data_IF_524796636509
#
_entry.id   IF_524796636509
#
_cell.length_a   1.000
_cell.length_b   1.000
_cell.length_c   1.000
_cell.angle_alpha   90.00
_cell.angle_beta   90.00
_cell.angle_gamma   90.00
#
_symmetry.space_group_name_H-M   'P 1'
#
loop_
_entity.id
_entity.type
_entity.pdbx_description
1 polymer ?
#
# COMPACT_ATOMS: atom_id res chain seq x y z
N UNK A 1 43.92 -5.01 3.55
CA UNK A 1 43.32 -6.41 3.21
C UNK A 1 41.95 -5.85 4.64
N UNK A 2 40.28 -6.10 4.28
CA UNK A 2 39.32 -5.31 4.94
C UNK A 2 38.49 -7.10 5.23
N UNK A 3 38.50 -7.10 6.74
CA UNK A 3 37.52 -8.20 7.17
C UNK A 3 36.01 -8.44 6.50
N UNK A 4 35.68 -9.53 5.95
CA UNK A 4 34.23 -9.48 5.58
C UNK A 4 33.44 -9.67 6.96
N UNK A 5 32.75 -8.43 6.73
CA UNK A 5 31.41 -8.58 7.64
C UNK A 5 30.45 -9.89 7.53
N UNK A 6 30.40 -10.28 8.60
CA UNK A 6 29.48 -11.51 8.61
C UNK A 6 27.60 -11.41 7.68
N UNK A 7 27.85 -12.50 6.82
CA UNK A 7 26.32 -12.44 6.66
C UNK A 7 25.53 -12.47 7.05
N UNK A 8 24.60 -12.04 7.27
CA UNK A 8 23.33 -12.09 7.74
C UNK A 8 21.92 -12.91 6.99
N UNK A 9 22.59 -14.38 7.42
CA UNK A 9 20.88 -14.44 6.50
C UNK A 9 19.76 -14.45 6.89
N UNK A 10 19.52 -13.09 6.21
CA UNK A 10 17.71 -12.53 5.99
C UNK A 10 17.15 -14.05 5.85
N UNK A 11 16.33 -14.70 6.51
CA UNK A 11 15.06 -15.99 6.71
C UNK A 11 14.21 -14.74 5.19
N UNK A 12 14.42 -15.31 4.33
CA UNK A 12 13.03 -15.04 3.18
C UNK A 12 11.81 -15.54 3.65
N UNK A 13 10.96 -14.24 4.61
CA UNK A 13 9.68 -14.72 4.63
C UNK A 13 8.71 -15.87 3.56
N UNK A 14 9.04 -16.80 3.49
CA UNK A 14 7.92 -17.14 2.50
C UNK A 14 6.42 -17.22 2.67
N UNK A 15 6.26 -16.15 2.10
CA UNK A 15 5.06 -15.95 1.71
C UNK A 15 3.94 -16.71 0.59
N UNK A 16 3.17 -17.16 1.42
CA UNK A 16 2.88 -17.97 0.79
C UNK A 16 2.22 -17.32 -0.59
N UNK A 17 2.19 -17.12 -1.91
CA UNK A 17 1.35 -17.17 -2.96
C UNK A 17 -0.12 -17.60 -2.68
N UNK A 18 -1.10 -17.22 -2.67
CA UNK A 18 -2.40 -17.33 -3.02
C UNK A 18 -2.63 -18.41 -4.10
N UNK A 19 -1.78 -19.53 -3.89
CA UNK A 19 -1.92 -20.73 -4.60
C UNK A 19 -2.52 -22.30 -4.03
N UNK A 20 -3.30 -21.41 -2.79
CA UNK A 20 -4.20 -22.45 -2.35
C UNK A 20 -5.11 -23.50 -3.20
N UNK A 21 -5.55 -24.57 -3.58
CA UNK A 21 -6.50 -24.84 -4.55
C UNK A 21 -7.48 -23.95 -4.61
N UNK A 22 -8.31 -24.06 -5.18
CA UNK A 22 -9.47 -23.28 -6.36
C UNK A 22 -10.44 -23.09 -5.02
N UNK A 23 -10.80 -24.16 -4.23
CA UNK A 23 -11.80 -24.50 -2.94
C UNK A 23 -11.45 -23.74 -1.40
N UNK A 24 -9.91 -23.18 -1.37
CA UNK A 24 -9.92 -22.31 0.08
C UNK A 24 -10.56 -20.97 -0.25
N UNK A 25 -9.81 -20.14 -2.06
CA UNK A 25 -10.02 -18.88 -2.30
C UNK A 25 -11.68 -19.02 -2.66
N UNK A 26 -12.38 -19.77 -3.19
CA UNK A 26 -14.25 -19.90 -3.04
C UNK A 26 -14.85 -20.08 -1.82
N UNK A 27 -14.03 -20.37 -0.62
CA UNK A 27 -14.74 -20.51 0.72
C UNK A 27 -14.68 -18.64 1.13
N UNK A 28 -13.66 -18.21 0.72
CA UNK A 28 -13.79 -16.64 1.12
C UNK A 28 -14.47 -15.94 -0.08
N UNK A 29 -14.85 -16.44 -0.74
CA UNK A 29 -16.17 -15.33 -1.76
C UNK A 29 -17.49 -15.57 -1.21
N UNK A 30 -18.17 -14.89 -1.08
CA UNK A 30 -18.21 -13.35 -1.85
C UNK A 30 -17.07 -12.50 -0.94
N UNK A 31 -16.48 -11.24 -1.44
CA UNK A 31 -15.69 -10.60 -0.31
C UNK A 31 -16.15 -9.80 1.03
N UNK A 32 -16.17 -9.78 1.74
CA UNK A 32 -16.99 -8.59 2.53
C UNK A 32 -16.60 -6.97 1.90
N UNK A 33 -17.68 -6.66 1.96
CA UNK A 33 -17.55 -4.73 1.16
C UNK A 33 -17.62 -4.08 2.64
N UNK A 34 -17.31 -4.74 3.77
CA UNK A 34 -17.36 -3.22 5.14
C UNK A 34 -17.29 -4.56 5.99
N UNK A 35 -16.56 -3.76 7.22
CA UNK A 35 -16.60 -4.49 8.67
C UNK A 35 -17.35 -5.40 8.86
N UNK A 36 -18.80 -4.99 8.82
CA UNK A 36 -19.81 -5.86 9.48
C UNK A 36 -20.24 -7.31 8.95
N UNK A 37 -19.61 -7.10 7.65
CA UNK A 37 -19.64 -8.36 6.87
C UNK A 37 -18.58 -9.65 6.92
N UNK A 38 -17.57 -9.11 7.66
CA UNK A 38 -16.50 -10.40 8.33
C UNK A 38 -17.21 -10.90 9.11
N UNK A 39 -17.05 -12.54 8.89
CA UNK A 39 -17.67 -13.50 9.85
C UNK A 39 -16.63 -14.29 10.56
N UNK A 40 -17.14 -14.39 11.56
CA UNK A 40 -15.67 -15.26 12.59
C UNK A 40 -15.62 -16.29 11.50
N UNK A 41 -15.95 -17.05 10.73
CA UNK A 41 -15.81 -18.14 9.73
C UNK A 41 -14.82 -17.87 8.60
N UNK A 42 -15.33 -16.71 7.95
CA UNK A 42 -14.31 -16.09 6.99
C UNK A 42 -13.05 -15.55 7.35
N UNK A 43 -12.96 -14.96 8.70
CA UNK A 43 -11.59 -14.51 9.01
C UNK A 43 -10.59 -15.67 9.46
N UNK A 44 -11.48 -16.73 10.48
CA UNK A 44 -10.79 -18.20 10.32
C UNK A 44 -9.93 -18.54 9.31
N UNK A 45 -10.83 -18.35 8.25
CA UNK A 45 -10.23 -18.91 6.78
C UNK A 45 -9.16 -18.00 5.79
N UNK A 46 -9.23 -16.67 5.88
CA UNK A 46 -7.85 -15.75 6.04
C UNK A 46 -6.69 -16.15 7.17
N UNK A 47 -6.88 -16.40 8.42
CA UNK A 47 -5.87 -16.59 9.07
C UNK A 47 -5.46 -17.94 8.64
N UNK A 48 -6.02 -18.66 8.59
CA UNK A 48 -5.24 -20.05 8.63
C UNK A 48 -4.64 -20.09 6.98
N UNK A 49 -5.24 -19.46 5.94
CA UNK A 49 -4.51 -19.35 5.01
C UNK A 49 -3.28 -18.48 5.12
N UNK A 50 -3.01 -17.22 5.98
CA UNK A 50 -1.86 -16.92 5.98
C UNK A 50 -1.22 -17.40 7.03
N UNK A 51 -1.04 -18.85 7.78
CA UNK A 51 -0.62 -19.26 8.53
C UNK A 51 -0.44 -18.87 9.76
N UNK A 52 -1.43 -17.58 9.90
CA UNK A 52 -1.44 -16.68 11.08
C UNK A 52 -2.65 -17.77 12.20
N UNK A 53 -3.06 -18.29 12.00
CA UNK A 53 -3.68 -19.75 12.83
C UNK A 53 -4.09 -21.01 12.93
N UNK A 54 -3.70 -21.46 13.85
CA UNK A 54 -3.35 -23.15 13.48
C UNK A 54 -5.13 -24.03 13.17
N UNK A 55 -5.13 -25.31 12.97
CA UNK A 55 -5.81 -25.95 12.51
C UNK A 55 -6.97 -25.63 13.32
N UNK A 56 -6.37 -26.24 14.57
CA UNK A 56 -6.85 -26.23 15.82
C UNK A 56 -7.52 -25.03 16.76
N UNK A 57 -7.74 -24.08 16.15
CA UNK A 57 -8.13 -22.79 16.41
C UNK A 57 -9.07 -22.05 15.49
N UNK A 58 -9.91 -21.35 16.32
CA UNK A 58 -11.54 -20.52 15.38
C UNK A 58 -11.55 -19.37 15.81
N UNK A 59 -11.48 -18.26 15.14
CA UNK A 59 -12.16 -16.75 15.57
C UNK A 59 -13.24 -17.27 15.92
N UNK A 60 -14.08 -16.58 17.12
CA UNK A 60 -15.15 -16.64 17.99
C UNK A 60 -15.99 -15.57 17.58
N UNK A 61 -14.90 -14.65 17.73
CA UNK A 61 -16.16 -13.01 17.40
C UNK A 61 -15.34 -12.26 16.66
N UNK A 62 -15.34 -11.12 15.27
CA UNK A 62 -14.75 -10.17 14.89
C UNK A 62 -15.77 -8.58 16.02
N UNK A 63 -15.03 -7.98 15.95
CA UNK A 63 -16.01 -6.75 16.55
C UNK A 63 -14.81 -5.98 15.16
N UNK A 64 -15.21 -4.51 14.74
CA UNK A 64 -14.81 -3.62 14.12
C UNK A 64 -14.90 -2.72 14.27
N UNK A 65 -14.13 -1.58 14.49
CA UNK A 65 -14.66 -0.05 14.58
C UNK A 65 -13.70 0.71 13.57
N UNK A 66 -14.12 1.51 13.04
CA UNK A 66 -13.89 2.65 12.06
C UNK A 66 -12.50 3.41 12.42
N UNK A 67 -11.79 3.39 11.57
CA UNK A 67 -10.18 3.94 12.07
C UNK A 67 -10.27 5.21 11.03
N UNK A 68 -10.02 6.53 11.92
CA UNK A 68 -9.74 7.69 10.95
C UNK A 68 -11.05 8.29 10.33
N UNK A 69 -11.97 9.10 11.01
CA UNK A 69 -13.12 10.11 10.06
C UNK A 69 -12.17 10.97 9.44
N UNK A 70 -12.51 10.36 8.06
CA UNK A 70 -12.11 11.14 6.95
C UNK A 70 -10.81 11.11 6.21
N UNK A 71 -9.77 10.53 6.65
CA UNK A 71 -8.24 10.07 6.78
C UNK A 71 -8.13 9.53 5.45
N UNK A 72 -9.20 8.85 4.93
CA UNK A 72 -8.96 8.11 3.75
C UNK A 72 -9.76 8.86 2.94
N UNK A 73 -8.86 9.25 1.79
CA UNK A 73 -9.28 9.81 0.96
C UNK A 73 -9.88 9.27 -0.21
N UNK A 74 -9.79 7.57 -0.71
CA UNK A 74 -10.17 6.55 -1.48
C UNK A 74 -10.47 5.00 -0.55
N UNK A 75 -10.21 5.12 0.31
CA UNK A 75 -10.34 3.90 0.92
C UNK A 75 -10.85 4.00 2.47
N UNK A 76 -11.57 3.21 2.81
CA UNK A 76 -12.68 2.96 4.62
C UNK A 76 -11.42 2.01 5.20
N UNK A 77 -10.78 1.90 6.37
CA UNK A 77 -9.62 1.92 7.68
C UNK A 77 -10.56 1.43 8.25
N UNK A 78 -10.85 -0.38 8.96
CA UNK A 78 -11.00 -0.24 10.53
C UNK A 78 -10.30 -1.43 11.28
N UNK A 79 -10.54 -1.16 12.38
CA UNK A 79 -9.19 -2.32 13.24
C UNK A 79 -11.03 -2.94 13.62
N UNK A 80 -9.94 -4.21 13.73
CA UNK A 80 -10.70 -5.57 13.67
C UNK A 80 -10.28 -5.98 14.92
N UNK A 81 -11.57 -6.21 16.59
CA UNK A 81 -10.22 -6.66 17.30
C UNK A 81 -10.81 -8.43 16.80
N UNK A 82 -10.68 -9.81 17.63
CA UNK A 82 -10.57 -11.04 17.25
C UNK A 82 -10.54 -11.68 18.87
N UNK A 83 -11.45 -12.41 18.84
CA UNK A 83 -11.88 -13.54 19.90
C UNK A 83 -11.72 -14.98 19.32
N UNK A 84 -10.84 -15.31 20.29
CA UNK A 84 -10.49 -17.28 19.77
C UNK A 84 -11.24 -17.91 20.42
N UNK A 85 -11.45 -19.16 19.98
CA UNK A 85 -11.65 -21.13 20.60
C UNK A 85 -10.31 -21.70 20.14
N UNK A 86 -10.14 -22.42 21.26
CA UNK A 86 -9.33 -23.35 20.99
C UNK A 86 -7.66 -23.00 21.26
N UNK A 87 -6.31 -23.53 20.71
CA UNK A 87 -4.74 -22.81 21.00
C UNK A 87 -4.72 -21.65 19.67
N UNK A 88 -4.45 -20.51 20.67
CA UNK A 88 -4.11 -19.45 19.69
C UNK A 88 -3.35 -18.64 20.16
N UNK A 89 -1.46 -19.07 20.43
CA UNK A 89 -1.27 -17.94 21.55
C UNK A 89 -0.32 -17.18 20.68
N UNK A 90 -0.07 -17.44 19.38
CA UNK A 90 0.59 -16.48 18.62
C UNK A 90 -0.78 -16.30 17.52
N UNK A 91 -1.87 -16.31 17.78
CA UNK A 91 -2.91 -15.27 17.19
C UNK A 91 -3.06 -14.12 17.06
N UNK A 92 -2.80 -12.95 16.10
CA UNK A 92 -2.99 -11.47 15.96
C UNK A 92 -4.31 -11.05 16.98
N UNK A 93 -4.29 -10.24 17.96
CA UNK A 93 -5.53 -9.82 18.81
C UNK A 93 -6.22 -8.45 17.93
N UNK A 94 -5.50 -8.25 17.03
CA UNK A 94 -6.01 -7.11 16.29
C UNK A 94 -5.43 -7.09 15.26
N UNK A 95 -6.48 -6.31 13.96
CA UNK A 95 -6.08 -6.56 12.67
C UNK A 95 -6.67 -4.70 11.78
N UNK A 96 -6.03 -4.57 10.73
CA UNK A 96 -6.54 -3.84 10.06
C UNK A 96 -6.84 -3.90 8.54
N UNK A 97 -8.39 -3.96 8.20
CA UNK A 97 -9.08 -4.35 7.56
C UNK A 97 -9.33 -3.06 6.28
N UNK A 98 -8.84 -3.04 5.04
CA UNK A 98 -9.16 -1.72 4.33
C UNK A 98 -10.14 -1.99 3.17
N UNK A 99 -11.28 -0.97 2.89
CA UNK A 99 -11.95 -1.21 1.71
C UNK A 99 -12.08 -0.24 1.19
N UNK A 100 -13.16 -0.12 -0.11
CA UNK A 100 -13.34 0.47 -0.85
C UNK A 100 -13.87 2.04 0.11
N UNK A 101 -13.67 3.04 -0.52
CA UNK A 101 -14.30 4.52 -0.14
C UNK A 101 -16.30 4.41 -0.37
N UNK A 102 -17.07 4.97 0.36
CA UNK A 102 -18.19 4.98 0.27
C UNK A 102 -17.99 6.38 -0.25
N UNK A 103 -17.40 7.26 -0.71
CA UNK A 103 -18.27 7.83 -1.13
C UNK A 103 -17.43 7.97 -3.26
N UNK A 104 -18.96 8.39 -3.59
CA UNK A 104 -19.26 8.07 -4.97
C UNK A 104 -17.93 8.98 -5.84
N UNK A 105 -17.76 10.41 -5.47
CA UNK A 105 -16.76 11.06 -6.15
C UNK A 105 -15.29 10.15 -6.25
N UNK A 106 -14.86 9.85 -4.88
CA UNK A 106 -13.51 9.56 -4.13
C UNK A 106 -13.27 8.13 -5.01
N UNK A 107 -14.62 7.32 -5.15
CA UNK A 107 -14.04 6.40 -5.78
C UNK A 107 -14.21 6.34 -7.51
N UNK A 108 -14.51 7.21 -8.06
CA UNK A 108 -14.57 7.74 -9.40
C UNK A 108 -13.19 7.74 -9.62
N UNK A 109 -12.72 8.58 -8.97
CA UNK A 109 -11.21 8.76 -8.62
C UNK A 109 -10.28 7.67 -8.82
N UNK A 110 -11.06 6.76 -7.84
CA UNK A 110 -10.04 5.83 -7.72
C UNK A 110 -9.85 4.52 -8.73
N UNK A 111 -10.76 4.19 -9.40
CA UNK A 111 -11.22 3.81 -10.41
C UNK A 111 -10.61 4.47 -11.76
N UNK A 112 -10.27 5.42 -12.51
CA UNK A 112 -9.93 6.09 -13.02
C UNK A 112 -8.37 5.72 -13.21
N UNK A 113 -7.92 5.78 -11.50
CA UNK A 113 -6.69 5.52 -11.63
C UNK A 113 -6.14 4.43 -11.24
N UNK A 114 -6.78 3.44 -11.26
CA UNK A 114 -7.18 1.94 -11.43
C UNK A 114 -6.28 1.58 -9.62
N UNK A 115 -6.55 2.56 -8.51
CA UNK A 115 -5.99 2.51 -7.42
C UNK A 115 -5.97 0.97 -6.92
N UNK A 116 -7.13 0.70 -6.45
CA UNK A 116 -7.72 -0.36 -5.61
C UNK A 116 -6.66 -2.26 -6.33
N UNK A 117 -6.94 -1.70 -7.37
CA UNK A 117 -6.30 -3.13 -8.26
C UNK A 117 -4.29 -3.03 -8.15
N UNK A 118 -4.18 -1.57 -8.20
CA UNK A 118 -2.99 -1.22 -7.96
C UNK A 118 -2.23 -1.45 -6.43
N UNK A 119 -3.35 -1.17 -5.99
CA UNK A 119 -2.91 -1.58 -4.15
C UNK A 119 -2.73 -3.14 -3.88
N UNK A 120 -3.69 -4.08 -4.27
CA UNK A 120 -3.61 -5.64 -3.79
C UNK A 120 -2.76 -5.70 -5.05
N UNK A 121 -2.98 -5.53 -5.87
CA UNK A 121 -1.55 -6.19 -6.90
C UNK A 121 -0.23 -6.07 -6.11
N UNK A 122 0.39 -4.96 -5.53
CA UNK A 122 1.35 -3.96 -4.83
C UNK A 122 1.48 -5.51 -3.43
N UNK A 123 0.52 -5.92 -2.45
CA UNK A 123 0.37 -6.41 -1.77
C UNK A 123 0.93 -8.15 -2.21
N UNK A 124 0.13 -8.28 -3.41
CA UNK A 124 0.41 -9.53 -4.07
C UNK A 124 1.97 -9.99 -4.50
N UNK A 125 2.34 -9.17 -5.08
CA UNK A 125 3.52 -9.48 -6.43
C UNK A 125 4.88 -8.31 -6.49
N UNK A 126 4.14 -7.21 -5.53
CA UNK A 126 5.54 -6.53 -4.92
C UNK A 126 6.13 -6.91 -3.92
N UNK A 127 5.20 -6.85 -2.75
CA UNK A 127 5.64 -6.74 -1.32
C UNK A 127 6.61 -8.33 -0.97
N UNK A 128 6.08 -9.62 -1.74
CA UNK A 128 6.20 -10.75 -1.42
C UNK A 128 7.44 -10.99 -1.50
N UNK A 129 8.37 -9.70 -2.70
CA UNK A 129 8.86 -9.91 -3.32
C UNK A 129 10.86 -9.05 -3.05
N UNK A 130 9.81 -8.50 -2.69
CA UNK A 130 11.07 -7.19 -1.40
C UNK A 130 11.82 -7.44 -0.62
N UNK A 131 12.85 -7.44 0.41
CA UNK A 131 13.43 -7.74 1.68
C UNK A 131 13.22 -6.00 2.19
N UNK A 132 12.35 -5.13 1.57
CA UNK A 132 11.52 -3.70 2.69
C UNK A 132 10.76 -4.12 3.18
N UNK A 133 10.62 -3.23 4.56
CA UNK A 133 9.81 -3.85 5.77
C UNK A 133 8.29 -3.44 5.01
N UNK A 134 7.47 -4.33 5.46
CA UNK A 134 5.76 -4.01 5.09
C UNK A 134 5.33 -5.10 6.56
N UNK A 135 3.90 -4.13 6.46
CA UNK A 135 3.16 -5.44 7.72
C UNK A 135 3.03 -6.48 7.07
N UNK A 136 2.46 -7.14 7.98
CA UNK A 136 2.13 -8.80 7.53
C UNK A 136 0.77 -8.73 6.82
N UNK A 137 0.50 -9.17 5.38
CA UNK A 137 -0.21 -9.54 5.14
C UNK A 137 -1.20 -10.94 4.83
N UNK A 138 -1.94 -10.44 5.73
CA UNK A 138 -3.43 -11.81 5.74
C UNK A 138 -3.90 -11.91 4.42
N UNK A 139 -4.16 -10.83 4.17
CA UNK A 139 -5.62 -11.07 2.62
C UNK A 139 -5.23 -9.78 1.97
N UNK A 140 -4.90 -9.94 0.86
CA UNK A 140 -5.36 -8.56 -0.61
C UNK A 140 -6.08 -9.77 -1.47
N UNK A 141 -7.38 -9.06 -1.89
CA UNK A 141 -7.89 -9.44 -2.91
C UNK A 141 -9.34 -8.38 -3.31
N UNK A 142 -9.29 -9.26 -4.63
CA UNK A 142 -10.52 -7.95 -5.31
C UNK A 142 -11.37 -8.82 -6.35
N UNK A 143 -13.05 -8.52 -6.27
CA UNK A 143 -13.37 -8.94 -7.29
C UNK A 143 -13.76 -7.58 -8.15
N UNK A 144 -13.90 -7.64 -9.46
CA UNK A 144 -13.73 -6.54 -10.39
C UNK A 144 -13.13 -5.62 -10.05
N UNK A 145 -13.42 -4.84 -10.22
CA UNK A 145 -12.11 -3.39 -10.58
C UNK A 145 -12.56 -2.70 -9.18
N UNK A 146 -13.10 -2.59 -8.27
CA UNK A 146 -13.95 -2.23 -7.12
C UNK A 146 -13.62 -2.30 -5.75
N UNK A 147 -14.57 -3.98 -5.56
CA UNK A 147 -14.75 -4.49 -4.60
C UNK A 147 -14.01 -5.20 -3.94
N UNK A 148 -12.59 -5.03 -2.91
CA UNK A 148 -11.25 -5.73 -2.79
C UNK A 148 -11.94 -5.34 -0.89
N UNK A 149 -10.73 -6.04 -0.39
CA UNK A 149 -10.25 -6.26 0.89
C UNK A 149 -9.09 -6.81 1.20
N UNK A 150 -8.76 -5.83 1.67
CA UNK A 150 -6.87 -6.03 2.28
C UNK A 150 -7.63 -6.28 4.02
N UNK A 151 -6.47 -7.35 4.39
CA UNK A 151 -6.65 -7.53 5.66
C UNK A 151 -4.98 -7.76 6.04
N UNK A 152 -4.26 -6.16 7.11
CA UNK A 152 -2.80 -6.37 7.37
C UNK A 152 -2.84 -6.41 9.11
N UNK A 153 -1.44 -6.69 9.32
CA UNK A 153 -1.16 -6.41 10.30
C UNK A 153 -1.46 -5.23 11.02
N UNK A 154 -1.69 -4.82 12.59
CA UNK A 154 -1.78 -3.57 13.12
C UNK A 154 -0.91 -2.89 13.73
N UNK A 155 -0.72 -1.72 12.97
CA UNK A 155 0.58 -1.02 13.69
C UNK A 155 0.46 0.22 14.52
N UNK A 156 -0.70 0.25 15.37
CA UNK A 156 -1.07 0.66 16.23
C UNK A 156 -0.31 1.26 17.68
N UNK A 157 1.01 0.26 17.82
CA UNK A 157 1.99 -0.01 18.85
C UNK A 157 3.25 0.75 17.97
N UNK A 158 3.59 0.96 16.98
CA UNK A 158 4.29 1.93 16.13
C UNK A 158 3.83 3.31 16.00
N UNK A 159 5.04 4.15 15.52
CA UNK A 159 5.00 5.83 15.59
C UNK A 159 4.75 6.20 14.27
N UNK A 160 4.00 6.72 13.90
CA UNK A 160 3.14 6.91 12.26
C UNK A 160 4.32 8.43 12.41
N UNK A 161 4.85 8.61 11.13
CA UNK A 161 5.49 9.91 10.99
C UNK A 161 4.46 10.75 11.16
N UNK A 162 4.79 12.19 11.03
CA UNK A 162 4.41 13.44 10.84
C UNK A 162 4.74 14.08 9.63
N UNK A 163 4.38 14.62 8.88
CA UNK A 163 4.51 15.21 7.54
C UNK A 163 5.07 17.04 7.20
N UNK A 164 3.72 16.95 8.43
CA UNK A 164 4.19 18.61 9.17
C UNK A 164 5.04 19.00 10.00
N UNK A 165 5.55 18.14 11.02
CA UNK A 165 6.42 17.89 11.89
C UNK A 165 7.83 17.73 11.11
N UNK A 166 7.96 16.72 9.99
CA UNK A 166 8.49 16.48 9.28
C UNK A 166 9.58 15.02 9.76
N UNK A 167 10.95 14.59 9.27
CA UNK A 167 11.58 13.58 10.13
C UNK A 167 12.85 13.97 10.80
N UNK A 168 13.30 13.49 11.32
CA UNK A 168 14.79 13.45 11.74
C UNK A 168 15.78 12.76 10.77
N UNK A 169 17.36 13.49 11.54
CA UNK A 169 18.13 12.37 10.52
C UNK A 169 18.20 10.71 10.09
N UNK A 170 18.06 10.60 11.07
CA UNK A 170 18.15 9.21 11.81
C UNK A 170 16.95 8.42 10.33
N UNK A 171 15.22 8.98 10.68
CA UNK A 171 14.37 8.34 10.62
C UNK A 171 14.71 8.94 8.89
N UNK A 172 14.96 9.62 8.24
CA UNK A 172 15.41 9.71 7.05
C UNK A 172 16.57 8.62 6.15
N UNK A 173 17.51 8.41 7.27
CA UNK A 173 17.91 7.27 6.58
C UNK A 173 17.47 6.12 7.01
N UNK A 174 16.72 5.51 7.66
CA UNK A 174 15.80 4.57 8.11
C UNK A 174 14.93 4.27 6.74
N UNK A 175 14.41 5.43 6.29
CA UNK A 175 13.82 5.32 5.05
C UNK A 175 14.99 5.27 3.90
N UNK A 176 15.29 5.95 3.80
CA UNK A 176 16.20 5.38 2.87
C UNK A 176 16.90 3.95 2.65
N UNK A 177 16.95 3.63 3.53
CA UNK A 177 17.33 2.11 3.31
C UNK A 177 16.67 1.07 2.96
N UNK A 178 15.11 1.68 3.64
CA UNK A 178 13.88 0.88 3.02
C UNK A 178 13.86 1.38 1.77
N UNK A 179 13.80 1.96 1.07
CA UNK A 179 13.90 2.28 -0.53
C UNK A 179 14.52 1.97 -1.16
N UNK A 180 16.11 1.39 -0.93
CA UNK A 180 17.11 1.10 -1.13
C UNK A 180 16.62 -0.36 -1.46
N UNK A 181 15.86 -0.99 -0.72
CA UNK A 181 16.08 -2.56 -0.68
C UNK A 181 14.64 -2.78 -2.00
N UNK A 182 14.00 -1.65 -1.86
CA UNK A 182 12.59 -1.80 -2.47
C UNK A 182 13.44 -1.70 -4.15
N UNK A 183 14.11 -0.34 -4.54
CA UNK A 183 14.76 0.07 -5.39
C UNK A 183 15.39 -1.28 -5.81
N UNK A 184 16.54 -1.83 -5.12
CA UNK A 184 17.28 -2.32 -5.55
C UNK A 184 16.77 -4.04 -6.16
N UNK A 185 15.94 -4.69 -5.42
CA UNK A 185 15.17 -5.57 -5.81
C UNK A 185 14.75 -5.65 -7.60
N UNK A 186 14.08 -4.40 -7.83
CA UNK A 186 13.07 -4.13 -8.84
C UNK A 186 13.97 -3.29 -10.05
N UNK A 187 15.39 -3.02 -9.52
CA UNK A 187 16.18 -2.08 -10.58
C UNK A 187 16.86 -2.95 -12.16
N UNK A 188 15.94 -2.42 -13.34
CA UNK A 188 16.34 -2.59 -14.17
C UNK A 188 15.32 -3.85 -14.72
N UNK A 189 14.63 -4.49 -14.12
CA UNK A 189 13.94 -5.26 -13.55
C UNK A 189 12.21 -5.54 -14.17
N UNK A 190 11.77 -4.51 -14.60
CA UNK A 190 10.00 -3.93 -14.91
C UNK A 190 9.97 -4.15 -15.88
N UNK A 191 10.88 -4.80 -16.80
CA UNK A 191 10.14 -4.45 -18.29
C UNK A 191 9.39 -6.19 -18.73
N UNK A 192 9.02 -6.57 -18.13
CA UNK A 192 8.21 -8.11 -17.97
C UNK A 192 6.63 -8.03 -17.93
N UNK A 193 5.99 -8.83 -18.41
CA UNK A 193 4.84 -9.24 -18.81
C UNK A 193 4.40 -9.08 -17.24
N UNK A 194 5.05 -9.26 -16.41
CA UNK A 194 4.89 -9.83 -14.83
C UNK A 194 4.31 -7.97 -14.47
N UNK A 195 4.78 -7.13 -14.78
CA UNK A 195 4.21 -5.54 -14.46
C UNK A 195 3.80 -5.04 -15.60
N UNK A 196 2.98 -5.47 -16.04
CA UNK A 196 2.30 -4.60 -17.39
C UNK A 196 1.07 -4.00 -16.82
N UNK A 197 0.63 -4.20 -15.28
CA UNK A 197 -0.47 -3.52 -14.82
C UNK A 197 0.02 -2.60 -13.94
N UNK A 198 1.59 -2.15 -13.83
CA UNK A 198 1.66 -0.77 -13.23
C UNK A 198 1.74 -0.24 -13.98
N UNK A 199 1.33 1.13 -13.87
CA UNK A 199 1.41 2.36 -14.83
C UNK A 199 2.96 2.41 -14.84
N UNK A 200 3.69 3.12 -16.50
CA UNK A 200 4.67 3.96 -16.70
C UNK A 200 4.12 5.52 -16.26
N UNK A 201 5.59 6.09 -16.45
CA UNK A 201 4.89 7.95 -16.34
C UNK A 201 3.96 8.35 -17.40
N UNK A 202 4.78 8.00 -19.03
CA UNK A 202 4.11 8.10 -20.37
C UNK A 202 3.03 6.86 -20.65
N UNK A 203 2.28 6.02 -19.93
CA UNK A 203 1.50 5.21 -20.41
C UNK A 203 0.70 5.94 -20.26
N UNK A 204 0.01 5.55 -22.00
CA UNK A 204 -1.04 6.30 -22.10
C UNK A 204 -2.52 6.80 -21.48
N UNK A 205 -3.22 5.99 -20.26
CA UNK A 205 -4.04 6.40 -19.92
C UNK A 205 -3.19 7.30 -18.37
N UNK A 206 -2.47 6.87 -17.69
CA UNK A 206 -2.06 7.37 -16.62
C UNK A 206 -1.53 9.27 -17.56
N UNK A 207 -0.80 9.01 -18.21
CA UNK A 207 -0.11 10.46 -18.65
C UNK A 207 -1.37 11.62 -19.14
N UNK A 208 -2.27 11.00 -19.99
CA UNK A 208 -3.54 11.28 -20.23
C UNK A 208 -4.34 11.71 -18.95
N UNK A 209 -4.85 11.11 -17.47
CA UNK A 209 -5.20 11.70 -16.47
C UNK A 209 -4.35 12.72 -15.92
N UNK A 210 -3.35 12.31 -15.36
CA UNK A 210 -1.81 13.38 -15.02
C UNK A 210 -2.05 14.53 -15.70
N UNK A 211 -2.40 14.66 -16.93
CA UNK A 211 -2.01 16.15 -17.34
C UNK A 211 -3.69 16.54 -17.60
N UNK A 212 -4.75 15.58 -18.09
CA UNK A 212 -5.97 16.61 -17.72
C UNK A 212 -6.52 16.86 -16.65
N UNK A 213 -6.21 15.95 -15.54
CA UNK A 213 -6.47 16.00 -14.15
C UNK A 213 -6.04 17.96 -13.35
N UNK A 214 -4.38 17.60 -13.92
CA UNK A 214 -3.62 19.11 -13.46
C UNK A 214 -4.06 20.02 -14.20
N UNK A 215 -4.41 19.73 -15.65
CA UNK A 215 -5.26 21.44 -16.34
C UNK A 215 -6.61 21.25 -15.36
N UNK A 216 -7.23 20.49 -15.55
CA UNK A 216 -8.61 20.86 -14.57
C UNK A 216 -9.21 21.49 -13.48
N UNK A 217 -7.73 21.33 -12.53
CA UNK A 217 -7.30 21.54 -10.98
C UNK A 217 -6.65 22.97 -10.87
N UNK A 218 -6.19 23.50 -11.84
CA UNK A 218 -4.87 24.65 -12.02
C UNK A 218 -5.38 26.02 -11.50
N UNK A 219 -6.45 26.28 -12.00
CA UNK A 219 -7.27 27.25 -11.49
C UNK A 219 -7.80 27.20 -9.98
N UNK A 220 -8.22 26.36 -9.93
CA UNK A 220 -8.26 25.98 -8.47
C UNK A 220 -7.97 25.89 -7.20
N UNK A 221 -6.45 25.54 -8.01
CA UNK A 221 -5.34 25.30 -7.06
C UNK A 221 -4.25 26.43 -6.75
N UNK A 222 -4.43 27.29 -7.75
CA UNK A 222 -3.69 28.76 -7.85
C UNK A 222 -4.97 30.26 -7.52
N UNK A 223 -5.87 29.77 -6.60
CA UNK A 223 -6.80 30.47 -6.53
C UNK A 223 -6.57 30.22 -4.87
N UNK A 224 -6.95 28.58 -4.00
CA UNK A 224 -7.04 28.27 -2.95
C UNK A 224 -5.34 28.61 -2.62
N UNK A 225 -4.12 28.56 -3.22
CA UNK A 225 -2.57 28.60 -3.07
C UNK A 225 -2.51 30.65 -2.93
N UNK A 226 -3.29 31.07 -3.43
CA UNK A 226 -3.25 32.62 -4.05
C UNK A 226 -1.77 33.47 -3.51
N UNK A 227 -2.05 33.94 -1.96
CA UNK A 227 -0.72 33.81 -1.55
C UNK A 227 0.32 33.22 -1.04
N UNK A 228 0.37 31.90 -1.31
CA UNK A 228 1.57 31.12 -0.95
C UNK A 228 2.22 30.65 -2.49
N UNK A 229 1.08 31.10 -3.54
CA UNK A 229 1.76 30.17 -4.75
C UNK A 229 2.41 31.76 -5.64
N UNK A 230 4.10 31.89 -6.00
CA UNK A 230 5.17 32.55 -6.22
C UNK A 230 4.29 33.20 -7.83
N UNK A 231 4.74 34.19 -8.52
CA UNK A 231 4.03 34.33 -9.35
C UNK A 231 4.51 33.66 -10.51
N UNK A 232 5.84 33.24 -10.41
CA UNK A 232 6.90 32.40 -11.63
C UNK A 232 6.09 31.02 -12.02
N UNK A 233 5.47 30.84 -10.83
CA UNK A 233 4.97 28.86 -10.86
C UNK A 233 3.41 29.65 -11.46
N UNK A 234 2.63 30.51 -11.76
CA UNK A 234 1.83 31.00 -12.70
C UNK A 234 1.98 31.34 -13.52
N UNK A 235 3.40 32.13 -14.54
CA UNK A 235 4.02 32.35 -15.58
C UNK A 235 4.34 31.38 -16.42
N UNK A 236 4.76 30.35 -16.03
CA UNK A 236 5.48 28.83 -16.56
C UNK A 236 3.87 27.86 -16.43
N UNK A 237 3.15 28.29 -16.54
CA UNK A 237 1.53 27.44 -16.69
C UNK A 237 1.98 26.22 -18.18
N UNK A 238 1.71 27.42 -19.07
CA UNK A 238 1.61 26.92 -20.58
C UNK A 238 2.83 25.90 -20.94
N UNK A 239 3.92 26.58 -20.39
CA UNK A 239 4.93 25.79 -20.50
C UNK A 239 5.19 24.77 -19.78
N UNK A 240 4.35 24.40 -18.68
CA UNK A 240 4.05 23.42 -18.11
C UNK A 240 3.36 22.31 -18.50
N UNK A 241 2.52 22.86 -18.79
CA UNK A 241 1.84 21.74 -19.44
C UNK A 241 1.92 20.89 -20.56
N UNK A 242 2.68 21.88 -21.64
CA UNK A 242 3.49 21.63 -22.76
C UNK A 242 4.13 20.93 -22.86
N UNK A 243 5.56 20.74 -21.49
CA UNK A 243 6.37 20.39 -21.11
C UNK A 243 6.08 18.77 -20.18
N UNK A 244 5.27 18.79 -20.23
CA UNK A 244 4.75 17.39 -19.42
C UNK A 244 4.82 16.11 -19.73
N UNK A 245 4.05 16.14 -21.08
CA UNK A 245 4.38 14.45 -21.80
C UNK A 245 5.50 14.27 -22.05
N UNK A 246 6.75 15.05 -22.42
CA UNK A 246 7.79 15.01 -22.96
C UNK A 246 8.74 14.51 -21.61
N UNK A 247 8.21 15.24 -20.30
CA UNK A 247 9.32 15.06 -19.34
C UNK A 247 8.51 13.56 -18.75
N UNK A 248 7.46 12.93 -18.75
CA UNK A 248 6.81 12.16 -18.56
C UNK A 248 7.86 10.83 -19.10
N UNK A 249 7.98 10.65 -20.38
CA UNK A 249 8.79 9.89 -21.73
C UNK A 249 9.97 10.09 -21.16
N UNK A 250 10.98 11.17 -20.68
CA UNK A 250 11.99 11.13 -20.14
C UNK A 250 12.05 10.16 -18.57
N UNK A 251 11.33 10.27 -17.69
CA UNK A 251 11.27 9.68 -16.86
C UNK A 251 11.51 8.39 -16.79
N UNK A 252 10.65 7.93 -18.00
CA UNK A 252 10.71 6.12 -17.94
C UNK A 252 12.05 5.45 -18.85
N UNK A 253 12.55 6.76 -19.09
CA UNK A 253 14.22 6.37 -19.31
C UNK A 253 14.82 5.26 -18.31
N UNK A 254 15.32 4.39 -19.18
CA UNK A 254 16.48 3.10 -18.20
C UNK A 254 17.38 3.92 -17.43
N UNK A 255 18.37 3.21 -16.47
CA UNK A 255 17.02 2.45 -15.69
C UNK A 255 16.27 2.45 -15.04
N UNK A 256 14.99 1.87 -14.65
CA UNK A 256 14.04 1.69 -14.18
C UNK A 256 13.73 1.11 -13.17
N UNK A 257 12.40 1.43 -11.95
CA UNK A 257 12.32 0.59 -10.79
C UNK A 257 10.69 0.44 -10.29
N UNK A 258 10.47 -0.14 -9.30
CA UNK A 258 9.29 0.57 -9.15
C UNK A 258 9.92 1.19 -8.16
N UNK A 259 8.58 1.99 -8.29
CA UNK A 259 8.44 3.30 -7.26
C UNK A 259 7.28 3.01 -6.14
N UNK A 260 7.04 3.36 -4.95
CA UNK A 260 5.81 3.06 -4.25
C UNK A 260 5.28 4.67 -4.67
N UNK A 261 5.36 5.67 -5.12
CA UNK A 261 4.66 6.19 -5.58
C UNK A 261 4.02 7.06 -4.71
N UNK A 262 3.81 6.92 -3.34
CA UNK A 262 3.47 7.95 -2.09
C UNK A 262 3.94 7.75 -1.06
N UNK A 263 5.59 8.00 -0.73
CA UNK A 263 6.43 7.52 0.22
C UNK A 263 6.66 9.00 0.88
N UNK A 264 5.69 8.91 1.72
CA UNK A 264 5.47 10.26 2.71
C UNK A 264 5.20 9.85 4.05
N UNK A 265 6.10 10.55 4.73
CA UNK A 265 6.17 10.56 6.07
C UNK A 265 4.57 9.81 7.07
N UNK A 266 3.23 10.61 6.59
CA UNK A 266 2.62 9.63 7.39
C UNK A 266 1.87 8.36 6.60
N UNK A 267 2.84 7.73 5.86
CA UNK A 267 2.64 6.22 5.35
C UNK A 267 3.71 5.66 6.04
N UNK A 268 4.86 5.97 6.55
CA UNK A 268 6.05 5.21 7.31
C UNK A 268 5.63 5.48 9.06
N UNK A 269 5.85 3.70 9.20
CA UNK A 269 5.50 3.82 11.04
C UNK A 269 7.02 3.58 11.48
N UNK A 270 7.56 3.83 12.65
CA UNK A 270 8.65 3.66 13.11
C UNK A 270 8.52 2.65 14.11
N UNK A 271 9.15 1.66 14.70
CA UNK A 271 9.46 0.91 15.70
C UNK A 271 9.51 1.29 17.13
N UNK A 272 8.84 1.15 17.85
CA UNK A 272 8.80 1.31 19.31
C UNK A 272 9.68 0.40 20.32
N UNK A 273 9.32 -0.90 19.73
CA UNK A 273 9.89 -2.09 20.60
C UNK A 273 11.07 -2.93 19.89
N UNK A 274 11.68 -3.43 20.69
CA UNK A 274 12.61 -4.25 20.13
C UNK A 274 12.37 -5.43 19.08
N UNK A 275 11.52 -5.77 18.78
CA UNK A 275 10.75 -7.10 18.16
C UNK A 275 10.03 -6.42 16.70
N UNK A 276 10.05 -4.94 16.43
CA UNK A 276 8.78 -4.37 15.69
C UNK A 276 10.83 -4.02 14.33
N UNK A 277 10.08 -3.70 13.69
CA UNK A 277 10.90 -3.19 12.12
C UNK A 277 10.97 -2.12 12.20
N UNK A 278 12.53 -1.55 12.24
CA UNK A 278 12.93 -0.43 12.91
C UNK A 278 12.17 0.78 12.35
N UNK A 279 11.12 0.51 11.03
CA UNK A 279 10.22 1.30 10.09
C UNK A 279 9.72 0.49 8.83
N UNK A 280 8.91 0.64 8.65
CA UNK A 280 8.14 -0.23 7.88
C UNK A 280 6.84 1.24 7.34
N UNK A 281 6.14 0.90 6.19
CA UNK A 281 5.30 1.78 5.17
C UNK A 281 4.23 0.73 4.18
N UNK A 282 3.23 1.62 4.17
CA UNK A 282 1.85 0.98 3.97
C UNK A 282 1.45 2.26 2.78
N UNK A 283 0.29 1.82 2.68
CA UNK A 283 -0.61 2.65 1.30
C UNK A 283 -0.09 2.50 -0.19
N UNK A 284 -0.04 1.41 -0.50
CA UNK A 284 0.67 0.73 -2.30
C UNK A 284 -0.32 1.31 -3.12
N UNK A 285 -1.11 2.33 -2.69
CA UNK A 285 -1.87 2.61 -3.77
C UNK A 285 -1.28 3.34 -5.33
N UNK A 286 0.05 3.70 -4.93
CA UNK A 286 0.79 4.54 -6.35
C UNK A 286 1.78 4.14 -7.01
N UNK A 287 1.73 2.79 -6.43
CA UNK A 287 3.07 1.96 -7.48
C UNK A 287 3.37 2.26 -8.73
N UNK A 288 4.83 2.85 -9.69
CA UNK A 288 4.66 3.01 -10.59
C UNK A 288 6.42 2.71 -11.14
#
# INVERSE_FOLDING_TARGET
MLKGAPKQDFAIQEFVHFNGPNSERERMRPLPKSPKEITPQWMTAVLRNSGSLPVTAEVSEVTGRQLGEGAGMLSELSLLSLTYSGDHEDAPATLVAKFPTLNEVNRGIAMDFRVYQREVRSYQEIVPKSPAASPKVHLADIEGDVDFVIVLEDLSDYRVGDQVEGATFEESGLALEELAKLHGTFWGKVDSEEFDWMPRFSNSWNATNMLEGSQASWEQAAQNFDEHMPQWIRDIKEDYFKALPELQKHLDKEPVTVLHGDFRLDNLFFGKEPHHHKMTFIDWQGPV
#
